data_IF_673043495824
#
_entry.id   IF_673043495824
#
_cell.length_a   1.000
_cell.length_b   1.000
_cell.length_c   1.000
_cell.angle_alpha   90.00
_cell.angle_beta   90.00
_cell.angle_gamma   90.00
#
_symmetry.space_group_name_H-M   'P 1'
#
loop_
_entity.id
_entity.type
_entity.pdbx_description
1 polymer ?
#
# COMPACT_ATOMS: atom_id res chain seq x y z
N UNK A 1 -36.57 20.84 -21.19
CA UNK A 1 -36.18 19.63 -20.80
C UNK A 1 -35.12 19.58 -21.77
N UNK A 2 -34.02 20.39 -21.37
CA UNK A 2 -32.70 20.69 -22.39
C UNK A 2 -31.88 19.64 -22.11
N UNK A 3 -31.95 18.71 -23.32
CA UNK A 3 -30.23 17.87 -22.79
C UNK A 3 -29.15 18.79 -23.49
N UNK A 4 -28.60 18.80 -22.18
CA UNK A 4 -27.05 19.17 -22.10
C UNK A 4 -26.31 17.81 -21.62
N UNK A 5 -26.38 16.72 -22.51
CA UNK A 5 -25.53 15.80 -22.65
C UNK A 5 -24.18 16.00 -23.37
N UNK A 6 -23.42 17.13 -22.39
CA UNK A 6 -21.98 17.25 -22.51
C UNK A 6 -21.22 16.12 -22.38
N UNK A 7 -20.54 15.20 -23.53
CA UNK A 7 -19.66 14.44 -23.31
C UNK A 7 -19.24 14.28 -22.00
N UNK A 8 -19.92 13.39 -21.67
CA UNK A 8 -19.09 13.26 -19.39
C UNK A 8 -18.25 12.46 -19.81
N UNK A 9 -17.10 13.01 -19.58
CA UNK A 9 -15.35 12.06 -19.86
C UNK A 9 -15.77 11.02 -18.48
N UNK A 10 -15.13 9.52 -18.80
CA UNK A 10 -15.28 8.93 -17.63
C UNK A 10 -13.87 9.39 -16.45
N UNK A 11 -14.37 8.91 -15.71
CA UNK A 11 -13.35 8.61 -14.43
C UNK A 11 -12.67 7.71 -13.90
N UNK A 12 -12.83 6.87 -14.57
CA UNK A 12 -11.97 5.84 -14.47
C UNK A 12 -11.30 4.94 -15.69
N UNK A 13 -10.30 4.88 -16.40
CA UNK A 13 -9.75 4.21 -17.57
C UNK A 13 -9.55 2.53 -17.23
N UNK A 14 -9.87 1.59 -17.94
CA UNK A 14 -9.34 0.17 -17.39
C UNK A 14 -8.98 -0.34 -18.90
N UNK A 15 -7.52 -0.17 -19.01
CA UNK A 15 -6.51 -0.46 -19.57
C UNK A 15 -6.55 -2.57 -19.79
N UNK A 16 -6.00 -2.89 -21.37
CA UNK A 16 -5.63 -4.24 -21.32
C UNK A 16 -4.03 -3.67 -20.96
N UNK A 17 -3.41 -5.19 -20.76
CA UNK A 17 -1.97 -4.79 -20.30
C UNK A 17 -1.32 -5.16 -21.67
N UNK A 18 -0.17 -4.31 -21.86
CA UNK A 18 0.62 -4.55 -23.08
C UNK A 18 1.23 -5.96 -23.11
N UNK A 19 1.36 -6.74 -24.22
CA UNK A 19 2.69 -8.20 -23.76
C UNK A 19 1.76 -9.53 -23.55
N UNK A 20 0.45 -9.14 -23.41
CA UNK A 20 -0.86 -10.25 -23.12
C UNK A 20 0.05 -11.53 -24.17
N UNK A 21 0.29 -11.18 -25.11
CA UNK A 21 0.77 -12.04 -26.30
C UNK A 21 2.07 -13.13 -26.03
N UNK A 22 3.10 -12.23 -25.48
CA UNK A 22 4.16 -12.86 -25.33
C UNK A 22 4.39 -13.52 -23.75
N UNK A 23 2.95 -12.76 -23.01
CA UNK A 23 2.59 -13.79 -21.77
C UNK A 23 2.08 -15.17 -22.31
N UNK A 24 1.34 -15.40 -23.24
CA UNK A 24 0.70 -16.57 -23.58
C UNK A 24 1.19 -17.39 -24.34
N UNK A 25 2.51 -16.97 -25.09
CA UNK A 25 3.33 -17.79 -25.62
C UNK A 25 4.14 -18.45 -24.91
N UNK A 26 4.92 -17.70 -23.93
CA UNK A 26 5.12 -18.57 -22.84
C UNK A 26 4.84 -19.54 -22.01
N UNK A 27 2.61 -19.33 -21.51
CA UNK A 27 2.59 -19.76 -20.83
C UNK A 27 1.85 -20.62 -21.41
N UNK A 28 1.87 -21.21 -23.13
CA UNK A 28 1.70 -22.61 -23.61
C UNK A 28 2.91 -22.95 -23.79
N UNK A 29 3.85 -22.53 -24.13
CA UNK A 29 5.49 -23.23 -24.36
C UNK A 29 5.52 -24.11 -22.65
N UNK A 30 5.42 -23.59 -21.83
CA UNK A 30 5.19 -24.19 -20.31
C UNK A 30 4.20 -24.82 -20.07
N UNK A 31 3.37 -25.12 -21.04
CA UNK A 31 2.19 -26.04 -20.60
C UNK A 31 2.15 -27.24 -21.80
N UNK A 32 2.88 -27.21 -22.77
CA UNK A 32 3.80 -28.15 -23.38
C UNK A 32 5.31 -28.69 -22.99
N UNK A 33 5.94 -27.87 -22.26
CA UNK A 33 7.01 -28.70 -21.22
C UNK A 33 6.03 -30.37 -20.38
N UNK A 34 4.87 -28.70 -19.52
CA UNK A 34 4.58 -30.16 -18.31
C UNK A 34 3.91 -31.05 -19.23
N UNK A 35 3.33 -30.89 -20.45
CA UNK A 35 2.98 -32.43 -20.78
C UNK A 35 4.03 -33.68 -21.15
N UNK A 36 5.13 -33.12 -21.99
CA UNK A 36 6.28 -33.49 -22.53
C UNK A 36 6.53 -34.41 -20.75
N UNK A 37 6.96 -33.55 -19.68
CA UNK A 37 7.16 -34.46 -18.44
C UNK A 37 6.17 -35.49 -18.27
N UNK A 38 5.07 -35.33 -18.37
CA UNK A 38 3.88 -36.11 -17.98
C UNK A 38 3.85 -37.41 -18.87
N UNK A 39 4.16 -37.24 -20.27
CA UNK A 39 4.55 -38.33 -21.62
C UNK A 39 6.01 -39.45 -21.19
N UNK A 40 6.41 -38.51 -20.58
CA UNK A 40 8.08 -39.03 -20.14
C UNK A 40 7.62 -39.76 -18.65
N UNK A 41 7.03 -39.85 -17.96
CA UNK A 41 6.95 -40.39 -16.61
C UNK A 41 5.37 -41.52 -16.34
N UNK A 42 4.85 -41.12 -17.76
CA UNK A 42 3.96 -42.52 -17.84
C UNK A 42 4.44 -43.14 -19.16
N UNK A 43 5.36 -43.09 -19.63
CA UNK A 43 6.12 -44.52 -20.18
C UNK A 43 7.28 -45.27 -19.87
N UNK A 44 7.89 -43.98 -18.85
CA UNK A 44 9.27 -44.82 -18.40
C UNK A 44 8.42 -45.24 -16.94
N UNK A 45 7.40 -45.61 -16.43
CA UNK A 45 6.87 -46.11 -15.56
C UNK A 45 7.61 -47.65 -15.06
N UNK A 46 8.41 -47.62 -13.89
CA UNK A 46 9.20 -48.51 -13.04
C UNK A 46 8.15 -49.90 -13.29
N UNK A 47 8.59 -51.12 -13.93
CA UNK A 47 7.64 -52.47 -13.73
C UNK A 47 7.30 -52.79 -12.19
N UNK A 48 6.24 -53.71 -11.64
CA UNK A 48 5.95 -53.45 -10.59
C UNK A 48 7.32 -54.55 -9.91
N UNK A 49 7.54 -54.50 -8.72
CA UNK A 49 7.89 -55.07 -8.16
C UNK A 49 9.53 -54.65 -8.06
N UNK A 50 9.83 -53.94 -8.80
CA UNK A 50 11.70 -52.86 -8.59
C UNK A 50 11.74 -52.06 -7.67
N UNK A 51 13.30 -52.08 -7.04
CA UNK A 51 13.38 -51.21 -6.16
C UNK A 51 13.28 -49.73 -6.79
N UNK A 52 12.44 -48.85 -6.04
CA UNK A 52 12.59 -47.40 -6.38
C UNK A 52 11.43 -46.66 -7.40
N UNK A 53 10.38 -47.69 -7.71
CA UNK A 53 8.92 -47.62 -7.70
C UNK A 53 7.92 -46.52 -7.26
N UNK A 54 8.08 -46.79 -5.79
CA UNK A 54 7.63 -46.11 -5.09
C UNK A 54 7.94 -44.75 -4.85
N UNK A 55 9.68 -44.30 -4.92
CA UNK A 55 10.03 -42.82 -4.55
C UNK A 55 9.50 -41.87 -6.46
N UNK A 56 9.09 -43.13 -7.52
CA UNK A 56 9.10 -42.38 -8.78
C UNK A 56 7.50 -42.03 -8.91
N UNK A 57 6.70 -42.87 -8.33
CA UNK A 57 5.36 -42.38 -8.04
C UNK A 57 4.74 -41.75 -7.35
N UNK A 58 5.78 -40.85 -6.13
CA UNK A 58 6.39 -39.68 -5.21
C UNK A 58 6.49 -38.78 -5.68
N UNK A 59 7.42 -38.69 -6.85
CA UNK A 59 7.95 -37.53 -7.65
C UNK A 59 7.01 -37.21 -8.53
N UNK A 60 5.97 -38.33 -9.30
CA UNK A 60 4.94 -37.99 -9.98
C UNK A 60 3.64 -37.43 -9.80
N UNK A 61 3.75 -37.72 -8.25
CA UNK A 61 2.32 -37.18 -7.29
C UNK A 61 2.90 -35.62 -7.25
N UNK A 62 3.91 -35.06 -6.87
CA UNK A 62 4.76 -34.18 -6.38
C UNK A 62 4.38 -32.86 -7.80
N UNK A 63 4.69 -33.14 -9.28
CA UNK A 63 4.84 -32.94 -10.37
C UNK A 63 3.35 -32.66 -10.99
N UNK A 64 2.42 -33.58 -10.35
CA UNK A 64 0.73 -33.48 -10.67
C UNK A 64 0.66 -32.09 -9.53
N UNK A 65 0.82 -32.07 -8.84
CA UNK A 65 0.41 -30.81 -7.41
C UNK A 65 1.20 -29.81 -7.90
N UNK A 66 2.24 -29.81 -8.26
CA UNK A 66 2.90 -28.50 -8.76
C UNK A 66 2.27 -27.90 -10.45
N UNK A 67 2.12 -28.74 -11.30
CA UNK A 67 1.15 -28.92 -12.52
C UNK A 67 0.09 -28.12 -12.29
N UNK A 68 -0.80 -28.73 -11.54
CA UNK A 68 -2.13 -28.01 -11.30
C UNK A 68 -2.15 -26.81 -10.13
N UNK A 69 -1.12 -26.22 -9.56
CA UNK A 69 -0.79 -25.23 -8.72
C UNK A 69 -0.95 -24.11 -10.07
N UNK A 70 0.04 -24.65 -10.86
CA UNK A 70 0.63 -23.72 -11.86
C UNK A 70 -0.26 -23.45 -12.96
N UNK A 71 -1.23 -24.21 -13.61
CA UNK A 71 -2.39 -24.23 -14.09
C UNK A 71 -3.75 -23.37 -13.57
N UNK A 72 -4.08 -23.65 -12.13
CA UNK A 72 -4.84 -22.52 -11.47
C UNK A 72 -4.40 -21.52 -11.11
N UNK A 73 -3.18 -21.14 -11.22
CA UNK A 73 -2.35 -19.96 -11.53
C UNK A 73 -2.25 -18.95 -12.94
N UNK A 74 -2.43 -19.68 -13.97
CA UNK A 74 -2.56 -19.08 -15.32
C UNK A 74 -3.77 -18.70 -15.45
N UNK A 75 -5.03 -19.00 -14.61
CA UNK A 75 -6.27 -18.74 -15.26
C UNK A 75 -5.76 -16.79 -14.31
N UNK A 76 -6.03 -16.64 -13.07
CA UNK A 76 -5.63 -15.43 -12.27
C UNK A 76 -4.73 -14.67 -13.62
N UNK A 77 -3.98 -14.67 -13.91
CA UNK A 77 -2.96 -14.25 -15.11
C UNK A 77 -3.51 -13.87 -16.27
N UNK A 78 -3.97 -14.77 -16.80
CA UNK A 78 -4.63 -14.93 -18.68
C UNK A 78 -5.07 -13.21 -18.86
N UNK A 79 -5.49 -12.78 -18.08
CA UNK A 79 -6.48 -11.47 -18.29
C UNK A 79 -5.96 -10.29 -17.74
N UNK A 80 -4.28 -9.86 -17.45
CA UNK A 80 -4.27 -8.60 -16.44
C UNK A 80 -4.90 -7.25 -17.25
N UNK A 81 -5.30 -6.49 -16.28
CA UNK A 81 -5.44 -4.82 -16.65
C UNK A 81 -5.52 -4.24 -15.64
N UNK A 82 -5.46 -3.16 -16.53
CA UNK A 82 -4.37 -1.62 -15.45
C UNK A 82 -5.68 -0.74 -15.47
N UNK A 83 -5.59 0.04 -14.40
CA UNK A 83 -6.69 1.25 -14.25
C UNK A 83 -6.13 2.20 -13.74
N UNK A 84 -6.73 3.42 -14.46
CA UNK A 84 -5.73 4.37 -14.25
C UNK A 84 -7.52 5.55 -13.66
N UNK A 85 -6.84 6.27 -12.92
CA UNK A 85 -8.02 7.07 -11.98
C UNK A 85 -7.67 8.46 -12.43
N UNK A 86 -8.22 9.57 -12.59
CA UNK A 86 -8.74 10.51 -12.79
C UNK A 86 -9.44 11.40 -11.99
N UNK A 87 -8.53 12.12 -11.12
CA UNK A 87 -8.80 12.79 -9.86
C UNK A 87 -9.27 14.42 -9.95
N UNK A 88 -8.48 14.69 -11.38
CA UNK A 88 -9.03 16.09 -11.44
C UNK A 88 -10.89 16.13 -12.20
N UNK A 89 -10.67 15.04 -12.51
CA UNK A 89 -12.55 14.87 -13.14
C UNK A 89 -13.10 14.65 -12.11
N UNK A 90 -12.92 14.13 -11.27
CA UNK A 90 -13.43 13.83 -9.84
C UNK A 90 -14.01 15.13 -9.36
N UNK A 91 -12.99 15.86 -9.21
CA UNK A 91 -13.02 16.84 -8.26
C UNK A 91 -13.76 17.83 -8.66
N UNK A 92 -13.52 18.13 -10.03
CA UNK A 92 -14.55 18.86 -11.19
C UNK A 92 -16.12 18.51 -11.13
N UNK A 93 -16.86 17.21 -11.17
CA UNK A 93 -17.91 17.34 -10.63
C UNK A 93 -18.15 17.42 -9.53
N UNK A 94 -17.96 16.14 -8.74
CA UNK A 94 -18.26 15.81 -7.51
C UNK A 94 -17.22 16.40 -6.35
N UNK A 95 -16.63 17.55 -6.27
CA UNK A 95 -15.95 18.20 -5.09
C UNK A 95 -16.99 18.35 -3.95
N UNK A 96 -18.07 19.23 -4.11
CA UNK A 96 -19.28 18.98 -2.98
C UNK A 96 -19.85 18.33 -2.13
N UNK A 97 -20.00 17.16 -2.85
CA UNK A 97 -20.89 15.70 -2.45
C UNK A 97 -19.91 14.45 -2.79
N UNK A 98 -18.55 14.78 -2.36
CA UNK A 98 -17.69 13.66 -1.68
C UNK A 98 -18.85 13.06 -0.30
N UNK A 99 -18.37 11.35 -0.34
CA UNK A 99 -18.72 10.65 0.62
C UNK A 99 -17.87 10.86 2.28
N UNK A 100 -19.36 10.38 3.00
CA UNK A 100 -18.06 10.27 3.99
C UNK A 100 -17.28 8.71 4.38
N UNK A 101 -15.59 8.91 4.92
CA UNK A 101 -14.87 7.80 4.82
C UNK A 101 -14.37 7.95 5.79
N UNK A 102 -14.27 6.31 6.41
CA UNK A 102 -14.19 5.94 8.43
C UNK A 102 -12.55 5.35 7.58
N UNK A 103 -11.76 5.54 8.20
CA UNK A 103 -10.54 5.07 8.24
C UNK A 103 -9.98 3.95 9.67
N UNK A 104 -9.82 2.49 9.37
CA UNK A 104 -9.41 2.47 10.62
C UNK A 104 -7.83 2.13 10.32
N UNK A 105 -7.15 2.13 11.78
CA UNK A 105 -6.12 1.94 11.80
C UNK A 105 -6.04 0.60 12.96
N UNK A 106 -5.57 -0.37 12.95
CA UNK A 106 -5.42 -1.32 13.84
C UNK A 106 -3.97 -1.71 14.47
N UNK A 107 -3.71 -2.02 15.84
CA UNK A 107 -2.56 -2.41 16.41
C UNK A 107 -2.96 -3.21 17.37
N UNK A 108 -1.97 -4.19 17.49
CA UNK A 108 -1.82 -5.43 18.33
C UNK A 108 -1.18 -5.38 18.92
N UNK A 109 0.30 -5.24 19.26
CA UNK A 109 1.80 -5.73 20.21
C UNK A 109 2.20 -4.23 19.68
N UNK A 110 2.63 -3.50 20.84
CA UNK A 110 3.35 -2.56 20.79
C UNK A 110 4.60 -2.13 21.15
N UNK A 111 5.06 -3.64 21.12
CA UNK A 111 6.73 -4.05 21.14
C UNK A 111 6.98 -4.58 19.18
N UNK A 112 5.90 -4.68 18.61
CA UNK A 112 6.18 -5.28 17.29
C UNK A 112 6.01 -4.25 16.35
N UNK A 113 4.92 -3.28 16.59
CA UNK A 113 3.94 -2.03 16.48
C UNK A 113 4.91 -0.82 17.44
N UNK A 114 5.69 -0.26 17.26
CA UNK A 114 6.08 0.79 17.76
C UNK A 114 5.16 1.79 17.92
N UNK A 115 4.60 2.47 19.13
CA UNK A 115 3.48 3.87 19.39
C UNK A 115 3.69 4.83 18.10
N UNK A 116 5.15 5.09 18.16
CA UNK A 116 5.72 6.21 17.51
C UNK A 116 5.20 5.84 16.10
N UNK A 117 5.24 4.85 15.38
CA UNK A 117 4.82 3.75 14.13
C UNK A 117 3.71 3.79 14.00
N UNK A 118 2.55 3.98 15.18
CA UNK A 118 1.57 4.00 14.89
C UNK A 118 0.77 5.36 14.74
N UNK A 119 1.42 6.53 15.46
CA UNK A 119 1.05 7.68 15.89
C UNK A 119 1.50 8.32 14.25
N UNK A 120 2.84 7.77 13.50
CA UNK A 120 2.67 8.38 12.28
C UNK A 120 1.85 8.10 11.09
N UNK A 121 1.31 6.72 10.99
CA UNK A 121 0.41 6.27 10.18
C UNK A 121 -0.62 7.43 10.69
N UNK A 122 -1.28 7.67 12.15
CA UNK A 122 -2.53 8.22 12.13
C UNK A 122 -2.57 9.52 11.38
N UNK A 123 -1.46 10.49 11.93
CA UNK A 123 -1.26 11.37 11.61
C UNK A 123 -1.11 11.61 10.06
N UNK A 124 -0.39 10.70 9.39
CA UNK A 124 -0.47 11.12 8.00
C UNK A 124 -1.52 10.50 7.13
N UNK A 125 -2.68 9.53 7.59
CA UNK A 125 -4.07 9.81 7.34
C UNK A 125 -4.81 10.83 7.40
N UNK A 126 -5.02 11.36 8.71
CA UNK A 126 -5.48 12.70 9.09
C UNK A 126 -4.91 13.84 8.38
N UNK A 127 -4.14 13.89 7.41
CA UNK A 127 -3.03 15.04 6.89
C UNK A 127 -3.88 14.11 5.32
N UNK A 128 -4.80 13.64 4.79
CA UNK A 128 -5.37 13.75 3.72
C UNK A 128 -5.78 14.81 3.19
N UNK A 129 -5.71 15.22 2.13
CA UNK A 129 -6.86 16.26 0.91
C UNK A 129 -8.34 15.50 0.82
N UNK A 130 -8.98 15.84 1.85
CA UNK A 130 -10.47 15.61 1.88
C UNK A 130 -10.81 16.37 2.93
N UNK A 131 -12.05 16.63 2.65
CA UNK A 131 -13.18 17.85 3.83
C UNK A 131 -13.10 16.83 5.21
N UNK A 132 -12.49 18.06 6.04
CA UNK A 132 -12.21 17.30 7.25
C UNK A 132 -13.57 16.91 7.81
N UNK A 133 -14.90 17.29 7.58
CA UNK A 133 -16.37 17.28 7.84
C UNK A 133 -16.41 15.73 7.50
N UNK A 134 -16.29 15.19 6.44
CA UNK A 134 -16.18 13.66 5.65
C UNK A 134 -15.12 12.66 6.39
N UNK A 135 -13.85 12.94 7.12
CA UNK A 135 -13.06 12.35 6.95
C UNK A 135 -12.54 11.60 8.92
N UNK A 136 -13.45 10.53 9.24
CA UNK A 136 -12.76 9.76 10.72
C UNK A 136 -12.14 9.03 10.44
N UNK A 137 -11.08 9.11 11.07
CA UNK A 137 -10.11 8.26 11.84
C UNK A 137 -9.94 7.59 13.21
N UNK A 138 -9.94 5.95 13.45
CA UNK A 138 -10.26 5.40 14.04
C UNK A 138 -9.37 4.60 14.59
N UNK A 139 -8.79 4.68 15.63
CA UNK A 139 -7.53 3.70 16.34
C UNK A 139 -8.16 2.59 16.69
N UNK A 140 -8.11 1.40 16.85
CA UNK A 140 -8.21 -0.16 17.39
C UNK A 140 -7.04 -0.70 18.03
N UNK A 141 -6.53 -0.45 19.24
CA UNK A 141 -5.16 -0.81 19.61
C UNK A 141 -5.65 -1.98 20.95
N UNK A 142 -5.82 -3.44 19.85
CA UNK A 142 -6.13 -4.60 20.64
C UNK A 142 -5.12 -5.21 21.81
N UNK A 143 -3.79 -4.70 21.66
CA UNK A 143 -2.84 -5.07 22.85
C UNK A 143 -3.39 -3.98 23.90
N UNK A 144 -3.90 -3.12 23.47
CA UNK A 144 -4.25 -2.45 25.30
C UNK A 144 -3.38 -1.19 25.34
N UNK A 145 -2.67 -0.78 25.09
CA UNK A 145 -1.23 -0.44 25.64
C UNK A 145 -1.45 0.93 25.84
N UNK A 146 -1.05 1.44 27.00
CA UNK A 146 -0.88 2.46 28.07
C UNK A 146 -0.02 3.44 26.74
N UNK A 147 1.13 3.11 26.53
CA UNK A 147 1.95 3.55 25.57
C UNK A 147 1.83 4.41 24.13
N UNK A 148 0.62 3.29 23.84
CA UNK A 148 -0.30 3.84 22.49
C UNK A 148 -1.24 4.78 22.94
N UNK A 149 -1.55 4.74 23.93
CA UNK A 149 -2.64 5.91 24.48
C UNK A 149 -1.89 7.08 24.70
N UNK A 150 -0.88 7.55 25.68
CA UNK A 150 -0.07 8.62 25.98
C UNK A 150 0.70 9.19 24.34
N UNK A 151 0.90 7.99 23.77
CA UNK A 151 1.77 8.34 22.15
C UNK A 151 0.31 9.42 21.18
N UNK A 152 -0.63 8.49 21.30
CA UNK A 152 -1.99 8.92 20.56
C UNK A 152 -2.49 10.55 21.31
N UNK A 153 -2.24 10.83 22.64
CA UNK A 153 -2.13 12.13 23.48
C UNK A 153 -1.63 13.08 22.97
N UNK A 154 -0.68 12.97 22.73
CA UNK A 154 0.62 13.45 22.34
C UNK A 154 0.78 13.97 20.60
N UNK A 155 0.17 12.94 20.33
CA UNK A 155 -0.23 12.97 18.83
C UNK A 155 -1.19 14.34 18.22
N UNK A 156 -1.99 13.83 19.24
CA UNK A 156 -3.37 14.74 19.40
C UNK A 156 -3.24 16.52 19.19
N UNK A 157 -1.83 16.95 20.09
CA UNK A 157 -1.81 17.60 20.36
C UNK A 157 -0.68 18.41 19.17
N UNK A 158 0.06 17.50 19.13
CA UNK A 158 0.96 17.72 17.94
C UNK A 158 0.49 17.88 16.70
N UNK A 159 -0.65 17.44 16.47
CA UNK A 159 -1.36 17.52 15.04
C UNK A 159 -2.43 18.99 14.71
N UNK A 160 -2.52 19.32 15.88
CA UNK A 160 -2.55 21.29 15.69
C UNK A 160 -1.88 21.82 14.86
N UNK A 161 -0.72 21.34 14.65
CA UNK A 161 0.65 22.14 13.73
C UNK A 161 1.00 21.36 12.81
N UNK A 162 0.87 19.93 13.05
CA UNK A 162 1.32 19.23 11.76
C UNK A 162 0.23 19.56 10.36
N UNK A 163 -0.79 19.17 10.66
CA UNK A 163 -2.18 19.13 9.88
C UNK A 163 -2.40 19.89 8.98
N UNK A 164 -2.41 21.49 9.45
CA UNK A 164 -2.36 22.63 8.97
C UNK A 164 -0.85 23.47 8.08
N UNK A 165 0.17 22.75 8.11
CA UNK A 165 1.35 22.65 7.97
C UNK A 165 1.10 21.63 6.31
N UNK A 166 0.94 20.41 6.78
CA UNK A 166 0.96 19.44 5.37
C UNK A 166 0.04 20.14 4.35
N UNK A 167 -1.53 20.63 4.62
CA UNK A 167 -2.35 21.50 4.17
C UNK A 167 -2.01 22.72 3.16
N UNK A 168 -1.10 23.44 4.12
CA UNK A 168 -0.61 25.02 3.45
C UNK A 168 0.11 24.80 2.29
N UNK A 169 1.28 23.72 2.64
CA UNK A 169 2.55 23.14 1.60
C UNK A 169 2.09 21.99 0.94
N UNK A 170 1.21 21.41 0.60
CA UNK A 170 1.13 20.29 -0.10
C UNK A 170 2.19 19.16 0.13
N UNK A 171 2.49 19.35 1.65
CA UNK A 171 3.61 18.30 2.00
C UNK A 171 3.28 16.39 1.52
N UNK A 172 4.27 16.04 0.72
CA UNK A 172 4.71 14.88 0.59
C UNK A 172 6.00 14.01 0.68
N UNK A 173 6.37 12.83 1.54
CA UNK A 173 4.98 12.45 2.44
C UNK A 173 4.45 12.79 3.79
N UNK A 174 3.02 12.33 3.69
CA UNK A 174 2.60 13.29 4.73
C UNK A 174 2.68 12.57 6.12
N UNK A 175 3.11 11.56 6.16
CA UNK A 175 3.97 10.84 7.58
C UNK A 175 5.17 12.11 8.43
N UNK A 176 5.16 12.25 9.36
CA UNK A 176 6.08 13.02 9.87
C UNK A 176 7.46 12.71 9.40
N UNK A 177 7.48 11.33 10.50
CA UNK A 177 8.71 10.83 10.31
C UNK A 177 9.33 10.68 8.69
N UNK A 178 8.52 10.14 7.86
CA UNK A 178 9.07 10.04 6.68
C UNK A 178 9.12 11.45 5.66
N UNK A 179 8.74 12.22 6.01
CA UNK A 179 8.57 13.23 5.29
C UNK A 179 10.30 14.16 6.39
N UNK A 180 10.64 14.11 7.36
CA UNK A 180 11.85 14.37 8.11
C UNK A 180 12.97 13.19 7.83
N UNK A 181 12.66 12.50 7.33
CA UNK A 181 13.55 11.41 7.18
C UNK A 181 14.67 11.70 5.51
N UNK A 182 13.39 12.19 4.48
CA UNK A 182 13.73 11.87 3.53
C UNK A 182 14.56 13.65 3.35
N UNK A 183 13.39 14.89 4.09
CA UNK A 183 14.12 16.25 3.78
C UNK A 183 14.33 16.70 5.12
N UNK A 184 16.14 16.39 4.71
CA UNK A 184 16.73 16.91 5.93
C UNK A 184 17.15 18.25 5.94
N UNK A 185 17.38 18.97 4.68
CA UNK A 185 17.50 20.49 5.08
C UNK A 185 16.15 21.30 5.03
N UNK A 186 15.84 22.40 5.50
CA UNK A 186 15.18 23.30 4.96
C UNK A 186 14.94 23.44 3.68
N UNK A 187 13.33 23.53 3.13
CA UNK A 187 13.12 24.28 1.72
C UNK A 187 13.89 25.50 1.41
N UNK A 188 14.46 25.46 0.19
CA UNK A 188 15.26 26.99 -0.20
C UNK A 188 14.62 27.81 0.48
N UNK A 189 14.79 29.40 1.16
CA UNK A 189 14.56 30.54 1.78
C UNK A 189 13.91 31.09 0.46
N UNK A 190 13.34 30.10 -0.82
CA UNK A 190 12.21 30.94 -1.75
C UNK A 190 10.74 31.77 -0.74
N UNK A 191 10.77 30.51 0.83
CA UNK A 191 9.51 31.11 1.48
C UNK A 191 9.99 30.86 2.48
N UNK A 192 10.12 32.34 3.28
CA UNK A 192 10.61 32.57 4.76
C UNK A 192 9.65 31.97 6.07
N UNK A 193 8.35 31.89 5.32
CA UNK A 193 7.44 31.38 6.14
C UNK A 193 7.44 29.54 6.51
N UNK A 194 7.81 29.30 5.44
CA UNK A 194 7.92 27.67 5.50
C UNK A 194 9.02 27.53 5.82
N UNK A 195 10.71 28.28 5.89
CA UNK A 195 11.16 27.86 6.96
C UNK A 195 11.42 27.79 8.15
N UNK A 196 10.51 28.89 8.83
CA UNK A 196 10.74 29.19 9.82
C UNK A 196 9.21 28.36 10.44
N UNK A 197 8.49 27.96 9.81
CA UNK A 197 7.24 26.46 10.19
C UNK A 197 7.97 25.54 10.21
N UNK A 198 8.81 24.86 9.12
CA UNK A 198 9.27 23.82 9.05
C UNK A 198 10.21 23.32 10.43
N UNK A 199 10.88 24.39 10.73
CA UNK A 199 11.74 23.94 11.44
C UNK A 199 11.49 24.40 12.82
N UNK A 200 10.51 25.06 13.42
CA UNK A 200 9.44 24.66 14.40
C UNK A 200 8.89 22.97 14.86
N UNK A 201 8.32 22.68 13.67
CA UNK A 201 7.63 21.44 13.76
C UNK A 201 8.66 20.60 13.88
N UNK A 202 9.97 20.40 12.97
CA UNK A 202 11.29 19.68 13.58
C UNK A 202 11.42 19.16 14.64
N UNK A 203 11.73 19.92 15.60
CA UNK A 203 11.70 20.32 17.23
C UNK A 203 10.67 19.88 17.89
N UNK A 204 9.68 20.46 17.69
CA UNK A 204 8.25 19.89 18.11
C UNK A 204 8.04 18.12 17.43
N UNK A 205 8.39 17.74 16.77
CA UNK A 205 8.51 16.33 16.38
C UNK A 205 9.15 15.73 17.00
N UNK A 206 10.64 16.14 17.34
CA UNK A 206 11.97 15.62 18.11
C UNK A 206 11.40 15.35 19.53
N UNK A 207 10.71 16.84 20.36
CA UNK A 207 10.49 16.45 21.77
C UNK A 207 9.40 15.61 22.00
N UNK A 208 8.20 15.97 21.55
CA UNK A 208 7.55 15.17 21.86
C UNK A 208 6.82 13.66 21.34
N UNK A 209 7.52 13.54 19.85
CA UNK A 209 7.13 12.51 20.15
C UNK A 209 8.58 11.26 19.41
N UNK A 210 9.50 12.08 19.70
CA UNK A 210 10.65 11.16 18.86
C UNK A 210 11.74 10.95 20.01
N UNK A 211 11.39 11.59 21.50
CA UNK A 211 12.26 11.46 22.79
C UNK A 211 12.55 10.35 23.13
N UNK A 212 12.51 8.92 22.60
CA UNK A 212 12.84 7.80 22.84
C UNK A 212 13.54 7.28 21.41
N UNK A 213 13.97 7.90 20.48
CA UNK A 213 14.39 7.10 19.17
C UNK A 213 15.67 7.91 18.55
N UNK A 214 16.97 6.47 18.78
CA UNK A 214 18.73 6.91 18.45
C UNK A 214 19.04 7.70 17.52
N UNK A 215 18.44 7.78 16.51
CA UNK A 215 18.49 7.72 15.19
C UNK A 215 18.16 8.81 14.63
N UNK A 216 17.57 9.63 15.27
CA UNK A 216 16.96 10.98 14.56
C UNK A 216 18.51 12.54 15.47
N UNK A 217 18.72 12.75 14.69
CA UNK A 217 19.77 13.56 15.10
C UNK A 217 18.74 14.97 15.20
N UNK A 218 18.90 15.19 16.43
CA UNK A 218 17.73 17.05 16.57
C UNK A 218 18.38 17.98 16.84
N UNK A 219 19.71 18.10 16.27
CA UNK A 219 20.49 19.27 16.08
C UNK A 219 20.24 19.69 14.79
#
# INVERSE_FOLDING_TARGET
MSDEDGDVLPLFETKAAKGRLAYHLYAVSLAVGVCLIFAYRLIHLPPPGVAGRWPWIGLFAAELWFSLYWFLTQFVRWNPVYRSTFKDRLSQRYEKSLPSVDIFVCTADPKIEPPIMVVNTVLSVMAYDYPPEKLSVYLSDDGGSELTLYALLEASSFSKHWLPFCKKFRVEPRSPKAYFSAVQVPPRDDDPQLAKEWSTLKVQLCFRLLSSSPNISCT
#
